data_IF_906989958320
#
_entry.id   IF_906989958320
#
_cell.length_a   1.000
_cell.length_b   1.000
_cell.length_c   1.000
_cell.angle_alpha   90.00
_cell.angle_beta   90.00
_cell.angle_gamma   90.00
#
_symmetry.space_group_name_H-M   'P 1'
#
loop_
_entity.id
_entity.type
_entity.pdbx_description
1 polymer ?
#
# COMPACT_ATOMS: atom_id res chain seq x y z
N UNK A 1 -0.92 -10.30 -7.92
CA UNK A 1 0.31 -11.08 -7.88
C UNK A 1 -0.24 -12.57 -7.85
N UNK A 2 0.94 -13.15 -8.40
CA UNK A 2 0.77 -14.68 -8.00
C UNK A 2 2.11 -15.33 -8.78
N UNK A 3 2.66 -16.35 -8.14
CA UNK A 3 3.59 -16.75 -8.29
C UNK A 3 3.54 -18.25 -8.01
N UNK A 4 4.47 -19.50 -8.44
CA UNK A 4 4.59 -20.84 -7.89
C UNK A 4 5.62 -20.59 -7.24
N UNK A 5 6.84 -19.66 -7.34
CA UNK A 5 7.92 -19.22 -5.90
C UNK A 5 7.20 -18.29 -4.98
N UNK A 6 8.13 -18.06 -4.27
CA UNK A 6 8.28 -16.60 -3.46
C UNK A 6 7.55 -15.94 -3.76
N UNK A 7 7.13 -14.73 -3.56
CA UNK A 7 6.34 -13.88 -3.68
C UNK A 7 7.23 -12.77 -3.09
N UNK A 8 8.17 -12.07 -3.40
CA UNK A 8 8.63 -10.96 -2.91
C UNK A 8 8.56 -9.45 -3.97
N UNK A 9 7.89 -8.70 -3.75
CA UNK A 9 7.98 -7.14 -4.66
C UNK A 9 7.25 -5.99 -3.97
N UNK A 10 7.86 -4.92 -4.75
CA UNK A 10 7.13 -3.70 -4.66
C UNK A 10 6.89 -3.06 -5.66
N UNK A 11 5.64 -2.59 -5.53
CA UNK A 11 4.93 -1.51 -6.35
C UNK A 11 4.88 0.13 -5.64
N UNK A 12 5.27 1.03 -6.33
CA UNK A 12 5.35 2.36 -5.91
C UNK A 12 5.05 3.32 -7.05
N UNK A 13 4.90 4.52 -6.28
CA UNK A 13 5.04 5.70 -7.40
C UNK A 13 5.32 6.96 -6.93
N UNK A 14 6.11 7.88 -7.19
CA UNK A 14 5.96 8.91 -6.71
C UNK A 14 5.30 9.96 -7.47
N UNK A 15 3.68 10.74 -6.91
CA UNK A 15 3.15 11.63 -6.93
C UNK A 15 3.73 13.23 -6.79
N UNK A 16 3.90 13.91 -8.01
CA UNK A 16 4.11 15.61 -7.56
C UNK A 16 2.99 16.78 -7.78
N UNK A 17 3.88 17.47 -7.73
CA UNK A 17 3.33 18.85 -7.86
C UNK A 17 1.72 18.77 -6.72
N UNK A 18 1.78 18.27 -5.48
CA UNK A 18 0.76 18.43 -4.41
C UNK A 18 0.96 19.64 -3.18
N UNK A 19 -0.24 20.52 -3.14
CA UNK A 19 -0.09 20.99 -2.54
C UNK A 19 0.42 20.81 -0.83
N UNK A 20 1.07 22.03 -0.15
CA UNK A 20 1.55 21.00 1.38
C UNK A 20 0.19 20.90 1.52
N UNK A 21 0.13 19.90 3.42
CA UNK A 21 -0.98 19.58 3.80
C UNK A 21 -1.46 17.80 4.12
N UNK A 22 -2.58 17.82 4.58
CA UNK A 22 -2.61 16.54 5.09
C UNK A 22 -3.43 15.45 3.98
N UNK A 23 -2.87 14.28 3.79
CA UNK A 23 -3.09 13.03 2.85
C UNK A 23 -3.52 11.73 3.68
N UNK A 24 -4.16 11.63 2.68
CA UNK A 24 -4.47 9.86 3.45
C UNK A 24 -4.45 9.27 2.17
N UNK A 25 -3.58 7.68 2.50
CA UNK A 25 -3.13 7.05 1.02
C UNK A 25 -3.77 5.19 1.13
N UNK A 26 -4.43 5.21 0.49
CA UNK A 26 -5.40 4.13 0.97
C UNK A 26 -5.20 2.92 -0.64
N UNK A 27 -5.43 1.53 -0.51
CA UNK A 27 -6.20 0.84 -1.51
C UNK A 27 -6.91 -0.36 -1.32
N UNK A 28 -7.52 -1.08 -2.08
CA UNK A 28 -7.88 -2.38 -1.68
C UNK A 28 -7.34 -3.65 -1.86
N UNK A 29 -7.17 -4.60 -1.13
CA UNK A 29 -6.68 -5.68 -1.58
C UNK A 29 -7.39 -6.98 -0.96
N UNK A 30 -6.89 -7.84 -1.95
CA UNK A 30 -7.42 -9.31 -1.61
C UNK A 30 -7.06 -10.27 -2.29
N UNK A 31 -7.20 -11.70 -1.58
CA UNK A 31 -5.79 -12.62 -1.83
C UNK A 31 -6.01 -13.50 -0.91
N UNK A 32 -5.26 -15.01 -1.54
CA UNK A 32 -4.90 -16.37 -0.63
C UNK A 32 -4.00 -16.85 -0.25
N UNK A 33 -3.98 -18.03 0.25
CA UNK A 33 -2.52 -18.63 0.07
C UNK A 33 -1.39 -18.24 0.19
N UNK A 34 -1.34 -17.07 1.30
CA UNK A 34 -0.10 -16.11 1.33
C UNK A 34 0.86 -17.07 2.81
N UNK A 35 1.46 -17.94 2.94
CA UNK A 35 2.04 -18.53 3.82
C UNK A 35 3.59 -17.09 4.22
N UNK A 36 3.49 -17.03 5.59
CA UNK A 36 4.82 -16.41 5.76
C UNK A 36 4.62 -14.81 5.37
N UNK A 37 3.54 -14.33 5.42
CA UNK A 37 3.18 -13.10 5.29
C UNK A 37 3.58 -12.10 5.08
N UNK A 38 4.40 -10.94 4.75
CA UNK A 38 5.15 -9.95 5.23
C UNK A 38 4.25 -8.92 4.00
N UNK A 39 2.97 -8.08 4.39
CA UNK A 39 2.34 -6.96 3.53
C UNK A 39 2.18 -6.13 3.92
N UNK A 40 2.54 -4.97 3.22
CA UNK A 40 2.19 -3.40 4.43
C UNK A 40 2.17 -2.28 2.64
N UNK A 41 1.21 -1.22 2.94
CA UNK A 41 1.11 -0.15 2.37
C UNK A 41 2.11 0.97 2.95
N UNK A 42 2.54 2.03 2.34
CA UNK A 42 3.71 3.13 2.72
C UNK A 42 3.14 4.14 1.71
N UNK A 43 3.80 5.23 2.49
CA UNK A 43 4.11 6.87 2.13
C UNK A 43 5.41 7.14 2.44
N UNK A 44 5.70 7.86 1.62
CA UNK A 44 7.13 8.84 2.27
C UNK A 44 6.57 10.03 1.73
N UNK A 45 6.43 10.87 2.64
CA UNK A 45 6.62 12.48 2.37
C UNK A 45 7.84 13.20 3.37
N UNK A 46 8.17 13.96 2.63
CA UNK A 46 9.52 14.97 3.51
C UNK A 46 10.52 14.19 3.52
N UNK A 47 10.83 13.12 3.26
CA UNK A 47 11.94 11.94 4.17
C UNK A 47 11.20 10.85 5.23
N UNK A 48 10.16 11.60 5.51
CA UNK A 48 9.11 10.60 6.42
C UNK A 48 8.46 9.24 6.11
N UNK A 49 8.70 8.25 6.55
CA UNK A 49 7.79 6.79 6.14
C UNK A 49 6.71 6.71 7.24
N UNK A 50 5.72 6.39 6.25
CA UNK A 50 4.27 6.04 6.99
C UNK A 50 3.86 4.69 6.49
N UNK A 51 3.23 3.77 7.27
CA UNK A 51 3.23 2.29 6.80
C UNK A 51 2.02 2.04 7.66
N UNK A 52 1.06 0.83 7.02
CA UNK A 52 -0.19 0.42 7.48
C UNK A 52 0.13 -0.78 7.00
N UNK A 53 0.36 -2.28 8.00
CA UNK A 53 0.02 -3.82 7.89
C UNK A 53 -0.80 -3.94 7.39
N UNK A 54 -0.76 -5.11 6.10
CA UNK A 54 -2.19 -5.31 5.86
C UNK A 54 -2.01 -7.11 5.43
N UNK A 55 -2.76 -7.91 4.97
CA UNK A 55 -2.94 -9.20 4.71
C UNK A 55 -3.71 -10.02 3.77
N UNK A 56 -3.58 -10.83 3.46
CA UNK A 56 -4.83 -11.15 2.10
C UNK A 56 -5.57 -12.46 2.80
N UNK A 57 -6.66 -13.42 2.61
CA UNK A 57 -7.60 -14.11 3.29
C UNK A 57 -8.30 -14.77 2.92
N UNK A 58 -8.74 -14.87 1.54
CA UNK A 58 -9.44 -15.98 0.35
C UNK A 58 -10.12 -15.02 -0.62
N UNK A 59 -10.95 -15.13 -1.35
CA UNK A 59 -10.98 -15.28 -2.89
C UNK A 59 -12.29 -13.90 -2.19
N UNK A 60 -12.40 -12.61 -2.75
CA UNK A 60 -13.10 -12.16 -2.16
C UNK A 60 -13.21 -11.50 -1.03
N UNK A 61 -12.32 -11.84 0.55
CA UNK A 61 -11.56 -10.63 1.07
C UNK A 61 -11.00 -9.69 1.44
N UNK A 62 -12.33 -8.84 1.09
CA UNK A 62 -11.37 -7.79 0.80
C UNK A 62 -10.90 -7.16 2.10
N UNK A 63 -9.34 -6.46 1.85
CA UNK A 63 -9.02 -5.21 3.47
C UNK A 63 -8.59 -4.46 2.96
N UNK A 64 -9.01 -3.45 3.23
CA UNK A 64 -8.56 -1.86 3.25
C UNK A 64 -7.79 -1.35 3.84
N UNK A 65 -6.16 -1.45 3.70
CA UNK A 65 -5.65 -0.54 4.27
C UNK A 65 -5.64 0.77 4.27
N UNK A 66 -5.17 1.81 5.31
CA UNK A 66 -5.86 2.76 5.33
C UNK A 66 -4.79 3.71 6.13
N UNK A 67 -3.35 4.69 5.01
CA UNK A 67 -2.26 5.42 6.21
C UNK A 67 -3.09 6.96 6.11
N UNK A 68 -3.70 7.52 7.40
CA UNK A 68 -3.96 8.64 7.50
C UNK A 68 -2.67 9.72 7.98
N UNK A 69 -3.21 11.21 7.85
CA UNK A 69 -2.34 11.94 8.87
C UNK A 69 -0.57 11.84 8.50
N UNK A 70 -0.76 12.10 6.91
CA UNK A 70 0.32 11.94 6.08
C UNK A 70 0.35 13.30 6.11
N UNK A 71 1.29 14.17 6.41
CA UNK A 71 2.15 15.48 6.69
C UNK A 71 2.65 15.36 5.92
N UNK A 72 2.27 16.62 4.40
CA UNK A 72 3.35 17.24 3.52
C UNK A 72 3.32 18.53 3.76
N UNK A 73 5.17 18.68 3.53
CA UNK A 73 5.33 20.10 3.80
C UNK A 73 5.90 20.70 2.29
N UNK A 74 6.60 19.80 1.43
CA UNK A 74 6.73 19.67 0.20
C UNK A 74 5.94 19.49 -0.94
N UNK A 75 6.19 18.88 -1.92
CA UNK A 75 5.13 19.03 -2.97
C UNK A 75 5.13 17.64 -3.57
N UNK A 76 5.64 16.91 -3.02
CA UNK A 76 6.26 15.07 -3.34
C UNK A 76 5.74 14.44 -2.68
N UNK A 77 4.86 13.25 -2.63
CA UNK A 77 4.42 11.84 -1.67
C UNK A 77 5.08 10.65 -2.52
N UNK A 78 5.78 10.04 -2.10
CA UNK A 78 5.79 8.51 -2.84
C UNK A 78 4.99 7.33 -2.00
N UNK A 79 4.06 6.69 -2.55
CA UNK A 79 3.10 5.78 -2.26
C UNK A 79 3.51 4.52 -2.85
N UNK A 80 3.61 3.28 -1.86
CA UNK A 80 3.41 2.18 -2.74
C UNK A 80 2.98 0.84 -1.62
N UNK A 81 3.05 -0.52 -2.19
CA UNK A 81 2.77 -1.62 -1.78
C UNK A 81 3.93 -2.21 -1.49
N UNK A 82 4.75 -3.11 -0.14
CA UNK A 82 5.80 -4.39 -0.50
C UNK A 82 4.83 -5.74 0.04
N UNK A 83 4.93 -6.39 -1.10
CA UNK A 83 4.41 -7.56 -0.92
C UNK A 83 4.84 -8.50 -1.09
N UNK A 84 5.11 -9.51 0.34
CA UNK A 84 5.73 -10.98 0.53
C UNK A 84 5.12 -11.56 1.02
N UNK A 85 5.13 -12.90 0.17
CA UNK A 85 4.69 -14.26 0.90
C UNK A 85 5.39 -15.48 0.41
N UNK A 86 5.16 -16.49 0.95
CA UNK A 86 5.92 -17.86 0.27
C UNK A 86 4.88 -17.90 -0.70
N UNK A 87 5.26 -19.35 -1.42
CA UNK A 87 4.90 -19.63 -2.92
C UNK A 87 3.31 -19.96 -2.71
N UNK A 88 2.56 -19.64 -4.28
CA UNK A 88 1.14 -20.08 -4.95
C UNK A 88 0.41 -19.00 -4.26
N UNK A 89 0.60 -18.25 -3.19
CA UNK A 89 -0.08 -16.93 -2.47
C UNK A 89 -0.35 -16.04 -4.01
N UNK A 90 -1.38 -15.78 -3.94
CA UNK A 90 -2.23 -14.38 -4.34
C UNK A 90 -2.83 -13.22 -4.24
N UNK A 91 -3.08 -12.67 -4.71
CA UNK A 91 -3.96 -11.26 -4.90
C UNK A 91 -3.84 -10.39 -5.71
N UNK A 92 -4.65 -9.45 -5.18
CA UNK A 92 -4.68 -7.96 -6.18
C UNK A 92 -4.64 -7.00 -5.72
N UNK A 93 -4.07 -6.16 -6.24
CA UNK A 93 -3.89 -4.61 -5.70
C UNK A 93 -4.54 -3.85 -6.54
N UNK A 94 -5.55 -3.08 -5.46
CA UNK A 94 -6.55 -2.12 -6.67
C UNK A 94 -7.12 -1.08 -5.92
N UNK A 95 -7.60 -0.01 -6.29
CA UNK A 95 -8.17 1.56 -5.59
C UNK A 95 -7.13 1.86 -5.34
N UNK A 96 -5.59 2.27 -5.46
CA UNK A 96 -4.85 3.04 -5.20
C UNK A 96 -5.27 4.80 -5.38
N UNK A 97 -5.27 4.88 -3.96
CA UNK A 97 -5.87 6.52 -3.88
C UNK A 97 -5.30 7.01 -2.76
N UNK A 98 -4.40 8.18 -3.31
CA UNK A 98 -3.94 9.23 -2.44
C UNK A 98 -4.51 10.37 -2.68
N UNK A 99 -5.29 10.92 -0.97
CA UNK A 99 -6.06 12.21 -1.13
C UNK A 99 -6.09 12.90 -0.31
N UNK A 100 -5.78 14.35 -0.36
CA UNK A 100 -5.69 15.66 0.81
C UNK A 100 -7.30 14.73 1.62
N UNK A 101 -6.69 14.91 3.07
CA UNK A 101 -7.66 15.26 4.18
C UNK A 101 -8.33 16.82 4.29
N UNK A 102 -9.59 16.36 3.90
CA UNK A 102 -10.37 17.78 3.96
C UNK A 102 -10.91 18.21 5.11
N UNK A 103 -10.62 19.35 5.66
CA UNK A 103 -10.71 20.43 6.89
C UNK A 103 -12.07 20.30 6.79
#
# INVERSE_FOLDING_TARGET
>A
FWSSNKVDFTVEQTVRNLESGKYKFSIVIHGGDATDADMKIYAIADGKRYEAVTKVDGWRNFFFPCINDIELSGSEITVGASIKCGKNGWGSLDDFVLAPVEE
#
